data_IF_516447638290
#
_entry.id   IF_516447638290
#
_cell.length_a   1.000
_cell.length_b   1.000
_cell.length_c   1.000
_cell.angle_alpha   90.00
_cell.angle_beta   90.00
_cell.angle_gamma   90.00
#
_symmetry.space_group_name_H-M   'P 1'
#
loop_
_entity.id
_entity.type
_entity.pdbx_description
1 polymer ?
#
# COMPACT_ATOMS: atom_id res chain seq x y z
N UNK A 1 10.32 9.68 -2.10
CA UNK A 1 9.56 8.22 -2.33
C UNK A 1 8.02 8.00 -1.94
N UNK A 2 8.40 7.62 -0.27
CA UNK A 2 7.02 7.07 0.23
C UNK A 2 5.85 7.90 0.25
N UNK A 3 5.79 9.32 0.46
CA UNK A 3 5.07 10.39 0.40
C UNK A 3 3.93 10.33 -1.14
N UNK A 4 4.91 10.38 -2.40
CA UNK A 4 4.30 9.83 -3.78
C UNK A 4 3.82 8.01 -4.22
N UNK A 5 4.02 7.18 -3.22
CA UNK A 5 3.20 6.02 -2.64
C UNK A 5 2.16 5.75 -2.36
N UNK A 6 1.99 6.51 -1.18
CA UNK A 6 1.26 6.87 -0.21
C UNK A 6 0.07 7.76 -1.21
N UNK A 7 0.40 8.29 -1.37
CA UNK A 7 -0.45 9.52 -2.29
C UNK A 7 -1.20 8.29 -3.59
N UNK A 8 -0.48 7.51 -4.04
CA UNK A 8 -1.04 7.26 -5.48
C UNK A 8 -1.75 6.02 -4.79
N UNK A 9 -1.19 5.25 -3.51
CA UNK A 9 -2.14 4.41 -3.20
C UNK A 9 -3.79 4.36 -2.31
N UNK A 10 -3.83 5.99 -1.96
CA UNK A 10 -5.19 6.30 -1.83
C UNK A 10 -5.74 7.03 -2.74
N UNK A 11 -5.40 7.49 -3.83
CA UNK A 11 -5.98 8.05 -4.76
C UNK A 11 -6.50 6.83 -5.41
N UNK A 12 -5.93 5.20 -5.78
CA UNK A 12 -6.64 4.24 -6.36
C UNK A 12 -7.71 3.58 -4.96
N UNK A 13 -7.86 4.71 -3.61
CA UNK A 13 -8.90 3.61 -2.90
C UNK A 13 -8.03 2.85 -1.93
N UNK A 14 -7.01 2.39 -2.07
CA UNK A 14 -6.23 1.85 -1.15
C UNK A 14 -5.61 2.12 0.46
N UNK A 15 -5.12 1.47 0.80
CA UNK A 15 -4.39 1.78 2.34
C UNK A 15 -2.85 1.38 2.35
N UNK A 16 -2.18 1.83 3.26
CA UNK A 16 -0.48 1.86 2.92
C UNK A 16 -0.24 2.30 4.50
N UNK A 17 0.17 1.29 5.15
CA UNK A 17 1.36 1.40 6.78
C UNK A 17 2.42 0.85 6.68
N UNK A 18 3.00 0.96 7.66
CA UNK A 18 4.70 0.70 7.79
C UNK A 18 4.70 -0.58 9.02
N UNK A 19 5.04 -1.70 8.73
CA UNK A 19 5.62 -2.45 9.84
C UNK A 19 7.12 -2.19 9.91
N UNK A 20 7.68 -1.93 11.25
CA UNK A 20 9.17 -1.95 11.32
C UNK A 20 8.89 -3.34 12.80
N UNK A 21 10.12 -4.34 12.95
CA UNK A 21 9.99 -5.36 14.17
C UNK A 21 11.01 -5.18 15.25
N UNK A 22 11.80 -3.33 15.14
CA UNK A 22 12.33 -3.21 15.96
C UNK A 22 13.57 -3.19 15.80
N UNK A 23 15.01 -2.59 16.64
CA UNK A 23 15.71 -1.54 16.59
C UNK A 23 16.82 -2.57 15.61
N UNK A 24 17.13 -1.96 14.35
CA UNK A 24 18.27 -2.47 13.69
C UNK A 24 17.89 -3.39 12.82
N UNK A 25 16.35 -3.62 13.03
CA UNK A 25 16.32 -4.54 12.01
C UNK A 25 15.26 -3.55 10.92
N UNK A 26 15.15 -4.15 8.96
CA UNK A 26 14.58 -3.50 8.28
C UNK A 26 13.25 -2.93 7.98
N UNK A 27 12.48 -2.61 7.51
CA UNK A 27 11.43 -1.98 7.38
C UNK A 27 10.66 -2.94 6.25
N UNK A 28 9.23 -3.25 6.42
CA UNK A 28 8.51 -3.60 5.20
C UNK A 28 7.21 -2.66 5.08
N UNK A 29 7.28 -2.12 4.20
CA UNK A 29 5.44 -1.60 3.51
C UNK A 29 4.73 -2.01 3.18
N UNK A 30 3.67 -2.27 3.62
CA UNK A 30 2.35 -2.94 3.51
C UNK A 30 1.62 -2.04 2.67
N UNK A 31 0.44 -2.43 1.73
CA UNK A 31 -0.83 -1.91 1.01
C UNK A 31 -1.60 -2.60 0.48
N UNK A 32 -3.02 -2.04 0.32
CA UNK A 32 -4.27 -2.78 -0.13
C UNK A 32 -4.63 -1.83 -1.54
N UNK A 33 -5.13 -2.32 -2.26
CA UNK A 33 -6.02 -1.95 -3.27
C UNK A 33 -7.09 -2.38 -3.72
N UNK A 34 -8.26 -2.02 -4.04
CA UNK A 34 -10.02 -2.59 -4.45
C UNK A 34 -9.17 -3.64 -5.64
N UNK A 35 -9.91 -4.88 -5.52
CA UNK A 35 -9.96 -5.09 -6.76
C UNK A 35 -10.87 -5.35 -7.42
N UNK A 36 -10.33 -4.85 -8.51
CA UNK A 36 -11.20 -4.34 -10.04
C UNK A 36 -12.18 -6.08 -10.16
N UNK A 37 -13.20 -5.93 -10.53
CA UNK A 37 -13.64 -7.34 -10.72
C UNK A 37 -14.00 -7.13 -12.40
N UNK A 38 -13.54 -8.15 -13.31
CA UNK A 38 -13.57 -7.66 -14.68
C UNK A 38 -15.92 -7.99 -14.77
N UNK A 39 -15.56 -7.66 -15.12
CA UNK A 39 -16.85 -7.32 -15.96
C UNK A 39 -17.02 -8.38 -17.23
N UNK A 40 -17.80 -9.53 -17.21
CA UNK A 40 -18.06 -10.31 -18.28
C UNK A 40 -18.91 -10.07 -18.98
N UNK A 41 -18.66 -9.98 -20.20
CA UNK A 41 -19.80 -9.62 -20.92
C UNK A 41 -20.06 -11.02 -21.87
#
# INVERSE_FOLDING_TARGET
GLALGKRIVQEHGGQVWIESTGDGSGTTVWFTLPRVTPVRG
#
